data_IF_677059448366
#
_entry.id   IF_677059448366
#
_cell.length_a   1.000
_cell.length_b   1.000
_cell.length_c   1.000
_cell.angle_alpha   90.00
_cell.angle_beta   90.00
_cell.angle_gamma   90.00
#
_symmetry.space_group_name_H-M   'P 1'
#
loop_
_entity.id
_entity.type
_entity.pdbx_description
1 polymer ?
#
# COMPACT_ATOMS: atom_id res chain seq x y z
N UNK A 1 -31.01 -16.53 23.30
CA UNK A 1 -30.73 -15.78 22.34
C UNK A 1 -29.11 -15.12 22.74
N UNK A 2 -27.86 -15.67 21.69
CA UNK A 2 -26.67 -15.05 21.77
C UNK A 2 -26.93 -13.79 21.57
N UNK A 3 -26.89 -12.71 22.30
CA UNK A 3 -26.01 -11.16 22.28
C UNK A 3 -24.83 -11.49 20.99
N UNK A 4 -24.75 -10.82 19.85
CA UNK A 4 -24.21 -10.79 18.83
C UNK A 4 -23.31 -9.72 19.79
N UNK A 5 -21.85 -9.57 19.88
CA UNK A 5 -21.60 -8.24 20.15
C UNK A 5 -21.50 -7.23 19.36
N UNK A 6 -21.80 -5.82 19.96
CA UNK A 6 -21.84 -4.35 19.00
C UNK A 6 -20.24 -4.69 18.49
N UNK A 7 -20.19 -4.67 17.10
CA UNK A 7 -18.91 -4.01 16.68
C UNK A 7 -19.05 -2.49 17.08
N UNK A 8 -17.89 -2.15 18.35
CA UNK A 8 -17.63 -0.32 18.01
C UNK A 8 -16.91 -0.37 16.57
N UNK A 9 -17.38 0.00 16.15
CA UNK A 9 -17.34 1.13 14.98
C UNK A 9 -16.23 2.18 15.09
N UNK A 10 -14.88 2.61 15.62
CA UNK A 10 -14.47 3.40 15.28
C UNK A 10 -14.59 4.16 14.49
N UNK A 11 -14.97 5.44 14.15
CA UNK A 11 -14.63 6.45 13.00
C UNK A 11 -13.03 6.58 13.19
N UNK A 12 -13.00 6.89 11.98
CA UNK A 12 -11.06 7.01 11.88
C UNK A 12 -11.21 8.27 11.08
N UNK A 13 -10.82 9.38 11.66
CA UNK A 13 -10.53 10.77 11.00
C UNK A 13 -8.95 10.44 10.29
N UNK A 14 -8.89 10.95 8.84
CA UNK A 14 -8.23 11.53 8.44
C UNK A 14 -7.41 12.71 8.00
N UNK A 15 -6.07 12.82 8.82
CA UNK A 15 -5.33 14.27 8.40
C UNK A 15 -4.49 13.92 7.53
N UNK A 16 -3.27 15.32 7.40
CA UNK A 16 -2.31 15.08 6.57
C UNK A 16 -0.99 14.83 7.64
N UNK A 17 -1.03 14.42 8.61
CA UNK A 17 -0.45 14.22 9.93
C UNK A 17 -0.50 12.21 9.88
N UNK A 18 -1.52 12.00 9.52
CA UNK A 18 -1.93 10.41 9.35
C UNK A 18 -2.05 9.67 8.12
N UNK A 19 -1.93 10.77 7.09
CA UNK A 19 -2.46 10.04 5.63
C UNK A 19 -1.64 10.65 4.82
N UNK A 20 -1.27 9.81 3.60
CA UNK A 20 -0.74 9.84 2.79
C UNK A 20 -1.21 9.39 1.44
N UNK A 21 -1.02 10.07 0.57
CA UNK A 21 -1.20 9.83 -0.88
C UNK A 21 -0.46 8.90 -2.04
N UNK A 22 -0.62 7.59 -2.29
CA UNK A 22 0.49 7.20 -3.34
C UNK A 22 0.27 7.03 -4.65
N UNK A 23 1.29 7.57 -5.11
CA UNK A 23 1.11 7.79 -6.44
C UNK A 23 2.00 6.76 -7.33
N UNK A 24 1.66 6.73 -8.76
CA UNK A 24 2.18 5.49 -10.02
C UNK A 24 2.32 6.39 -11.18
N UNK A 25 3.92 6.13 -11.80
CA UNK A 25 4.06 6.58 -13.00
C UNK A 25 5.05 5.44 -13.36
N UNK A 26 5.05 5.60 -15.10
CA UNK A 26 6.35 4.36 -15.67
C UNK A 26 7.52 5.25 -15.65
N UNK A 27 8.82 4.56 -15.42
CA UNK A 27 10.30 4.93 -16.16
C UNK A 27 9.86 5.52 -17.83
N UNK A 28 10.40 6.60 -17.76
CA UNK A 28 10.47 6.49 -19.21
C UNK A 28 11.30 5.91 -20.13
N UNK A 29 12.19 5.23 -19.64
CA UNK A 29 13.14 4.04 -20.12
C UNK A 29 12.72 2.81 -20.43
N UNK A 30 12.33 2.27 -21.40
CA UNK A 30 12.30 1.09 -21.56
C UNK A 30 13.25 -0.10 -21.15
N UNK A 31 13.13 -1.15 -19.83
CA UNK A 31 14.56 -1.97 -19.67
C UNK A 31 14.34 -3.54 -21.16
N UNK A 32 15.10 -4.07 -21.40
CA UNK A 32 15.41 -5.08 -22.08
C UNK A 32 16.11 -6.14 -21.10
N UNK A 33 15.39 -6.94 -21.18
CA UNK A 33 15.64 -8.28 -20.42
C UNK A 33 15.89 -9.30 -21.39
N UNK A 34 17.14 -9.96 -21.61
CA UNK A 34 17.45 -11.05 -22.08
C UNK A 34 17.07 -12.17 -21.35
N UNK A 35 16.49 -12.94 -21.56
CA UNK A 35 16.14 -14.44 -21.45
C UNK A 35 16.83 -15.27 -22.53
N UNK A 36 17.01 -17.11 -21.86
CA UNK A 36 17.51 -18.02 -22.99
C UNK A 36 16.59 -17.83 -23.48
N UNK A 37 14.98 -17.81 -23.62
CA UNK A 37 13.74 -18.06 -24.44
C UNK A 37 13.76 -16.92 -25.43
N UNK A 38 14.51 -15.54 -25.12
CA UNK A 38 14.42 -14.42 -25.85
C UNK A 38 14.57 -13.23 -25.21
N UNK A 39 14.33 -12.01 -25.61
CA UNK A 39 14.32 -10.65 -25.53
C UNK A 39 13.10 -10.07 -24.98
N UNK A 40 12.58 -9.76 -23.93
CA UNK A 40 11.58 -8.95 -23.50
C UNK A 40 11.53 -7.52 -22.92
N UNK A 41 10.99 -6.52 -23.37
CA UNK A 41 10.68 -4.87 -23.17
C UNK A 41 9.96 -5.01 -22.04
N UNK A 42 10.54 -3.98 -20.92
CA UNK A 42 9.64 -3.87 -19.71
C UNK A 42 9.53 -2.41 -19.89
N UNK A 43 8.45 -1.61 -19.01
CA UNK A 43 8.66 -0.21 -18.30
C UNK A 43 8.73 -0.56 -16.50
N UNK A 44 9.79 0.11 -15.94
CA UNK A 44 9.80 0.07 -14.46
C UNK A 44 8.37 0.86 -14.33
N UNK A 45 7.75 0.32 -12.92
CA UNK A 45 6.68 1.02 -12.59
C UNK A 45 7.16 1.65 -11.15
N UNK A 46 7.18 2.83 -10.71
CA UNK A 46 7.56 3.99 -9.85
C UNK A 46 6.47 3.91 -8.85
N UNK A 47 6.67 3.92 -7.87
CA UNK A 47 5.52 4.17 -6.81
C UNK A 47 6.72 5.33 -5.90
N UNK A 48 6.03 6.86 -5.73
CA UNK A 48 5.63 7.94 -4.90
C UNK A 48 5.46 8.47 -3.99
N UNK A 49 5.21 8.69 -2.89
CA UNK A 49 4.17 9.43 -1.93
C UNK A 49 4.57 11.07 -1.85
N UNK A 50 5.91 11.52 -2.71
CA UNK A 50 5.44 12.74 -3.03
C UNK A 50 4.80 13.24 -4.42
N UNK A 51 4.04 14.13 -3.62
CA UNK A 51 3.06 14.91 -5.10
C UNK A 51 3.52 15.47 -5.82
N UNK A 52 4.54 16.38 -5.59
CA UNK A 52 5.72 17.82 -6.15
C UNK A 52 6.02 16.70 -7.08
N UNK A 53 6.68 16.00 -6.66
CA UNK A 53 7.70 14.80 -7.71
C UNK A 53 6.73 13.95 -8.90
N UNK A 54 5.38 13.48 -8.26
CA UNK A 54 4.49 12.57 -8.96
C UNK A 54 3.89 13.59 -10.02
N UNK A 55 3.38 14.72 -9.92
CA UNK A 55 3.02 16.12 -10.74
C UNK A 55 4.05 16.59 -11.68
N UNK A 56 4.86 15.91 -12.09
CA UNK A 56 6.27 16.55 -13.00
C UNK A 56 6.44 15.34 -13.83
N UNK A 57 5.85 14.01 -13.77
CA UNK A 57 5.87 12.98 -14.22
C UNK A 57 4.56 12.79 -15.54
N UNK A 58 4.96 12.32 -16.78
CA UNK A 58 3.94 12.09 -17.72
C UNK A 58 3.09 10.90 -17.24
N UNK A 59 1.34 10.84 -17.49
CA UNK A 59 0.96 9.92 -17.46
C UNK A 59 0.93 9.26 -16.03
N UNK A 60 1.12 9.85 -14.89
CA UNK A 60 0.60 10.01 -13.02
C UNK A 60 -0.92 9.31 -13.08
N UNK A 61 -0.93 8.72 -12.28
CA UNK A 61 -2.21 8.28 -11.41
C UNK A 61 -2.29 7.78 -10.20
N UNK A 62 -3.44 7.94 -9.25
CA UNK A 62 -2.98 7.32 -7.98
C UNK A 62 -2.88 5.90 -8.03
N UNK A 63 -1.46 5.60 -6.96
CA UNK A 63 -1.74 3.90 -6.69
C UNK A 63 -2.67 3.31 -6.59
N UNK A 64 -2.92 1.63 -7.16
CA UNK A 64 -4.20 1.07 -6.49
C UNK A 64 -3.87 0.26 -5.09
N UNK A 65 -4.42 -0.28 -4.79
CA UNK A 65 -4.07 -1.31 -3.54
C UNK A 65 -3.34 -2.13 -3.91
N UNK A 66 -3.68 -2.83 -5.00
CA UNK A 66 -2.54 -4.17 -5.73
C UNK A 66 -1.30 -3.47 -6.04
N UNK A 67 -1.08 -2.22 -6.63
CA UNK A 67 0.26 -1.31 -6.83
C UNK A 67 1.17 -1.37 -5.23
N UNK A 68 0.60 -1.10 -4.21
CA UNK A 68 1.06 -0.60 -3.07
C UNK A 68 1.29 -1.94 -2.67
N UNK A 69 0.55 -3.27 -2.59
CA UNK A 69 0.79 -4.53 -1.82
C UNK A 69 2.49 -5.18 -2.47
N UNK A 70 2.19 -5.18 -4.34
CA UNK A 70 3.24 -5.02 -5.11
C UNK A 70 4.79 -4.59 -4.61
N UNK A 71 4.77 -3.06 -4.53
CA UNK A 71 5.98 -2.58 -4.10
C UNK A 71 6.18 -2.29 -2.44
N UNK A 72 4.91 -3.27 -1.49
CA UNK A 72 5.53 -3.62 -0.50
C UNK A 72 6.34 -5.12 0.03
N UNK A 73 6.32 -5.53 -0.93
CA UNK A 73 7.24 -6.91 -1.53
C UNK A 73 8.55 -6.94 -1.77
N UNK A 74 8.90 -5.23 -1.88
CA UNK A 74 9.87 -5.00 -2.71
C UNK A 74 10.53 -3.62 -2.01
N UNK A 75 9.85 -3.37 -1.05
CA UNK A 75 10.36 -2.26 -0.76
C UNK A 75 11.13 -2.34 0.85
N UNK A 76 11.83 -1.72 1.73
CA UNK A 76 12.34 -1.48 3.39
C UNK A 76 11.68 -0.89 3.95
N UNK A 77 11.56 0.30 3.27
CA UNK A 77 10.27 1.41 4.35
C UNK A 77 9.03 0.86 3.76
N UNK A 78 8.69 0.38 4.77
CA UNK A 78 7.20 0.42 4.85
C UNK A 78 6.60 1.24 5.47
N UNK A 79 5.31 1.79 5.22
CA UNK A 79 4.37 3.06 5.88
C UNK A 79 3.97 2.67 6.71
N UNK A 80 4.07 2.05 7.92
CA UNK A 80 3.56 1.26 9.20
C UNK A 80 2.74 2.16 9.71
N UNK A 81 2.40 3.62 10.11
CA UNK A 81 1.62 4.55 10.64
C UNK A 81 0.83 5.28 9.94
N UNK A 82 0.75 4.91 8.77
CA UNK A 82 -0.04 6.06 7.57
C UNK A 82 -1.37 5.30 7.06
N UNK A 83 -2.09 5.68 6.42
CA UNK A 83 -3.58 5.79 6.21
C UNK A 83 -2.92 5.91 4.61
N UNK A 84 -2.56 5.15 3.66
CA UNK A 84 -2.33 5.22 2.47
C UNK A 84 -3.40 5.42 1.54
N UNK A 85 -3.20 6.49 0.57
CA UNK A 85 -4.49 6.98 -0.12
C UNK A 85 -4.40 6.72 -1.48
N UNK A 86 -5.23 5.26 -2.11
CA UNK A 86 -5.15 5.24 -3.20
C UNK A 86 -6.21 5.30 -4.19
N UNK A 87 -6.14 4.91 -5.60
CA UNK A 87 -7.43 5.46 -6.47
C UNK A 87 -8.56 4.43 -6.15
N UNK A 88 -8.40 3.13 -5.86
CA UNK A 88 -9.63 2.43 -4.82
C UNK A 88 -9.98 2.23 -3.24
N UNK A 89 -9.32 3.20 -3.23
CA UNK A 89 -9.73 2.90 -1.82
C UNK A 89 -8.82 3.63 -0.49
N UNK A 90 -8.73 3.36 0.63
CA UNK A 90 -7.61 3.92 1.45
C UNK A 90 -7.13 2.60 2.37
N UNK A 91 -5.81 2.30 2.82
CA UNK A 91 -5.19 1.18 2.84
C UNK A 91 -4.27 1.19 4.28
N UNK A 92 -4.38 0.88 5.27
CA UNK A 92 -3.60 0.77 6.06
C UNK A 92 -2.36 -0.76 6.18
N UNK A 93 -1.81 -0.45 6.82
CA UNK A 93 -0.54 -1.61 7.17
C UNK A 93 -0.71 -2.36 8.37
N UNK A 94 -1.02 -4.25 8.00
CA UNK A 94 -0.90 -4.75 8.49
C UNK A 94 -0.22 -6.00 8.91
N UNK A 95 0.77 -6.11 9.93
CA UNK A 95 1.08 -7.34 10.12
C UNK A 95 0.21 -8.47 11.42
N UNK A 96 0.15 -9.55 10.68
CA UNK A 96 -0.36 -10.58 11.37
C UNK A 96 1.04 -11.53 12.07
N UNK A 97 0.44 -11.65 13.17
CA UNK A 97 1.27 -12.24 14.01
C UNK A 97 1.03 -13.95 14.84
N UNK A 98 1.67 -14.75 15.36
CA UNK A 98 1.01 -16.35 15.15
C UNK A 98 1.68 -16.47 16.72
N UNK A 99 1.80 -16.91 17.79
CA UNK A 99 2.85 -17.59 18.91
C UNK A 99 3.16 -18.78 18.52
N UNK A 100 4.16 -18.92 18.50
CA UNK A 100 5.13 -20.00 17.84
C UNK A 100 5.20 -20.81 18.97
N UNK A 101 4.71 -20.72 20.38
CA UNK A 101 4.95 -21.70 21.72
C UNK A 101 6.30 -21.44 22.58
N UNK A 102 7.25 -20.92 21.72
CA UNK A 102 8.80 -20.75 22.41
C UNK A 102 8.84 -19.06 23.18
N UNK A 103 7.93 -18.90 23.69
CA UNK A 103 7.83 -17.12 24.32
C UNK A 103 7.81 -16.30 23.27
N UNK A 104 7.99 -16.32 22.21
CA UNK A 104 7.78 -15.13 20.73
C UNK A 104 6.17 -15.16 19.79
N UNK A 105 6.78 -14.16 19.21
CA UNK A 105 5.51 -13.72 17.68
C UNK A 105 5.85 -14.12 16.54
N UNK A 106 5.79 -15.05 15.64
CA UNK A 106 6.33 -15.26 14.12
C UNK A 106 5.30 -14.58 13.46
N UNK A 107 5.73 -13.50 12.25
CA UNK A 107 5.29 -12.60 11.79
C UNK A 107 4.72 -13.66 10.42
N UNK A 108 3.50 -14.18 10.25
CA UNK A 108 2.69 -14.95 9.55
C UNK A 108 2.11 -14.11 8.36
N UNK A 109 1.76 -13.23 8.25
CA UNK A 109 1.19 -12.10 7.54
C UNK A 109 1.86 -10.71 6.99
N UNK A 110 2.17 -10.07 6.38
CA UNK A 110 2.15 -8.54 6.17
C UNK A 110 1.65 -7.83 4.65
N UNK A 111 1.11 -6.90 4.84
CA UNK A 111 0.36 -6.59 3.37
C UNK A 111 -0.70 -5.33 3.97
N UNK A 112 -0.73 -4.24 2.80
CA UNK A 112 -1.95 -3.45 3.50
C UNK A 112 -3.20 -3.84 2.85
N UNK A 113 -3.82 -3.22 3.45
CA UNK A 113 -5.42 -4.19 3.89
C UNK A 113 -6.53 -2.99 4.10
N UNK A 114 -7.64 -2.89 3.00
CA UNK A 114 -8.41 -1.91 2.45
C UNK A 114 -9.20 -1.76 3.52
N UNK A 115 -8.89 0.05 4.27
CA UNK A 115 -9.77 0.35 5.31
C UNK A 115 -11.21 0.83 4.98
N UNK A 116 -12.57 0.04 5.85
CA UNK A 116 -13.79 0.17 5.44
C UNK A 116 -14.48 0.87 6.47
N UNK A 117 -13.87 1.48 7.45
CA UNK A 117 -14.44 2.54 8.56
C UNK A 117 -13.81 3.77 8.50
N UNK A 118 -13.86 4.31 7.56
CA UNK A 118 -13.21 6.33 7.64
C UNK A 118 -14.48 7.38 7.24
N UNK A 119 -14.16 8.30 7.90
CA UNK A 119 -14.76 9.40 7.80
C UNK A 119 -13.66 10.63 7.79
N UNK A 120 -14.26 11.10 6.24
CA UNK A 120 -13.27 11.95 5.92
C UNK A 120 -13.56 13.30 6.77
N UNK A 121 -12.40 14.00 7.68
CA UNK A 121 -13.06 15.56 8.12
C UNK A 121 -12.38 16.26 6.93
N UNK A 122 -13.72 17.42 6.53
CA UNK A 122 -13.30 18.47 5.13
C UNK A 122 -12.85 19.64 5.87
#
# INVERSE_FOLDING_TARGET
>A
MKDKPLINQQNITLNSENSISAYVYYEPQKRSIQKSTGMFEGRSLIITFDESDALRQENVRLATGEDINWWACVCDEILRDKYVICQDGVYIWKEIREWNGDEDFDVVDMRFEKANNLVFAV
#
